data_IF_095103629167
#
_entry.id   IF_095103629167
#
_cell.length_a   1.000
_cell.length_b   1.000
_cell.length_c   1.000
_cell.angle_alpha   90.00
_cell.angle_beta   90.00
_cell.angle_gamma   90.00
#
_symmetry.space_group_name_H-M   'P 1'
#
loop_
_entity.id
_entity.type
_entity.pdbx_description
1 polymer ?
#
# COMPACT_ATOMS: atom_id res chain seq x y z
N UNK A 1 9.59 7.83 14.39
CA UNK A 1 8.94 6.97 14.58
C UNK A 1 9.34 4.99 14.39
N UNK A 2 9.34 4.57 13.70
CA UNK A 2 9.25 3.39 13.42
C UNK A 2 10.76 2.76 13.49
N UNK A 3 11.67 3.20 13.52
CA UNK A 3 12.52 2.83 14.05
C UNK A 3 13.37 3.19 15.72
N UNK A 4 12.74 4.07 16.04
CA UNK A 4 12.50 4.10 17.67
C UNK A 4 12.33 2.94 17.89
N UNK A 5 10.70 2.78 18.03
CA UNK A 5 9.61 1.35 18.24
C UNK A 5 11.08 0.05 18.01
N UNK A 6 10.89 -0.24 17.03
CA UNK A 6 12.27 -1.41 16.36
C UNK A 6 13.01 -1.37 17.15
N UNK A 7 14.04 -0.14 17.38
CA UNK A 7 15.29 -0.57 18.24
C UNK A 7 14.80 -0.79 19.83
N UNK A 8 13.79 -0.32 20.45
CA UNK A 8 13.47 -0.83 21.72
C UNK A 8 12.74 -2.37 21.89
N UNK A 9 12.33 -2.69 20.78
CA UNK A 9 11.79 -4.23 20.36
C UNK A 9 12.16 -4.87 20.18
N UNK A 10 13.26 -4.48 19.26
CA UNK A 10 14.36 -5.79 18.62
C UNK A 10 14.89 -7.15 19.50
N UNK A 11 14.98 -6.62 21.20
CA UNK A 11 15.24 -8.18 22.03
C UNK A 11 14.06 -8.61 23.18
N UNK A 12 13.03 -8.38 22.34
CA UNK A 12 11.38 -8.59 23.38
C UNK A 12 11.10 -10.12 22.89
N UNK A 13 10.34 -10.91 23.22
CA UNK A 13 10.01 -12.10 22.90
C UNK A 13 11.00 -12.68 22.38
N UNK A 14 10.37 -13.71 21.37
CA UNK A 14 11.11 -14.71 20.46
C UNK A 14 12.06 -14.59 19.86
N UNK A 15 13.30 -15.19 19.78
CA UNK A 15 14.33 -14.54 18.56
C UNK A 15 14.40 -15.58 17.22
N UNK A 16 14.23 -14.73 16.35
CA UNK A 16 14.71 -15.88 15.36
C UNK A 16 15.73 -17.21 15.13
N UNK A 17 15.15 -18.02 14.93
CA UNK A 17 15.82 -19.35 15.35
C UNK A 17 16.93 -19.56 14.11
N UNK A 18 18.20 -19.84 14.41
CA UNK A 18 19.11 -20.19 13.04
C UNK A 18 18.70 -21.21 12.26
N UNK A 19 17.38 -22.17 12.69
CA UNK A 19 17.24 -23.21 11.73
C UNK A 19 16.21 -22.83 10.92
N UNK A 20 15.83 -21.52 11.27
CA UNK A 20 14.72 -21.45 10.23
C UNK A 20 14.86 -20.23 9.31
N UNK A 21 16.61 -19.99 9.23
CA UNK A 21 17.10 -18.92 8.29
C UNK A 21 17.50 -20.23 7.24
N UNK A 22 16.58 -20.16 6.06
CA UNK A 22 16.33 -21.45 4.72
C UNK A 22 17.99 -20.66 3.92
N UNK A 23 19.30 -21.06 4.07
CA UNK A 23 20.15 -21.08 3.47
C UNK A 23 19.70 -21.30 1.69
N UNK A 24 19.18 -20.59 1.28
CA UNK A 24 18.78 -20.40 -0.54
C UNK A 24 20.12 -21.10 -1.33
N UNK A 25 20.00 -21.86 -1.58
CA UNK A 25 21.14 -22.84 -2.53
C UNK A 25 21.26 -21.61 -3.64
N UNK A 26 22.88 -20.81 -3.64
CA UNK A 26 23.34 -20.34 -4.52
C UNK A 26 23.37 -20.98 -5.98
N UNK A 27 22.20 -20.48 -6.86
CA UNK A 27 21.94 -20.19 -7.68
C UNK A 27 22.87 -19.22 -8.72
N UNK A 28 23.41 -19.20 -9.91
CA UNK A 28 23.76 -17.95 -10.25
C UNK A 28 23.13 -16.91 -10.45
N UNK A 29 23.04 -15.89 -9.71
CA UNK A 29 22.61 -14.91 -9.83
C UNK A 29 22.50 -13.79 -10.53
N UNK A 30 21.74 -13.02 -11.73
CA UNK A 30 22.31 -12.14 -12.30
C UNK A 30 22.68 -11.23 -11.87
N UNK A 31 23.97 -10.80 -12.76
CA UNK A 31 24.51 -9.06 -12.11
C UNK A 31 23.39 -8.04 -11.70
N UNK A 32 24.16 -7.16 -10.65
CA UNK A 32 23.39 -6.00 -10.81
C UNK A 32 22.74 -5.12 -11.64
N UNK A 33 23.33 -5.43 -12.60
CA UNK A 33 22.88 -4.34 -14.20
C UNK A 33 22.14 -5.25 -14.46
N UNK A 34 21.97 -6.05 -14.89
CA UNK A 34 20.72 -6.65 -15.43
C UNK A 34 19.61 -6.96 -14.65
N UNK A 35 19.66 -7.17 -13.04
CA UNK A 35 18.45 -7.03 -12.39
C UNK A 35 17.85 -6.01 -12.48
N UNK A 36 18.69 -4.66 -12.63
CA UNK A 36 17.71 -3.80 -12.30
C UNK A 36 17.00 -3.14 -13.53
N UNK A 37 17.30 -3.77 -14.57
CA UNK A 37 17.31 -3.42 -15.90
C UNK A 37 16.03 -3.55 -16.06
N UNK A 38 15.27 -4.32 -15.65
CA UNK A 38 13.35 -4.73 -15.49
C UNK A 38 13.07 -3.00 -15.15
N UNK A 39 13.00 -2.90 -13.49
CA UNK A 39 12.65 -2.17 -13.25
C UNK A 39 13.10 -0.27 -13.37
N UNK A 40 13.64 -0.24 -13.74
CA UNK A 40 14.19 1.18 -14.73
C UNK A 40 14.25 1.29 -16.22
N UNK A 41 13.74 0.05 -17.02
CA UNK A 41 12.88 0.67 -18.12
C UNK A 41 11.85 0.89 -17.72
N UNK A 42 10.87 -0.08 -17.28
CA UNK A 42 9.54 -0.01 -16.90
C UNK A 42 9.50 2.11 -16.26
N UNK A 43 10.05 2.45 -15.12
CA UNK A 43 10.46 3.93 -14.62
C UNK A 43 10.50 5.02 -15.66
N UNK A 44 11.36 4.59 -16.81
CA UNK A 44 11.90 5.30 -18.15
C UNK A 44 10.77 6.04 -18.46
N UNK A 45 10.04 4.31 -18.98
CA UNK A 45 8.87 4.34 -19.62
C UNK A 45 7.29 5.43 -19.30
N UNK A 46 7.19 5.19 -17.81
CA UNK A 46 6.40 5.43 -17.30
C UNK A 46 6.59 6.83 -16.87
N UNK A 47 7.70 7.88 -16.42
CA UNK A 47 8.44 8.65 -16.43
C UNK A 47 8.55 9.82 -17.69
N UNK A 48 8.16 9.02 -18.70
CA UNK A 48 7.83 9.80 -20.27
C UNK A 48 6.61 11.02 -20.51
N UNK A 49 5.95 10.78 -19.28
CA UNK A 49 4.45 11.42 -19.56
C UNK A 49 4.57 12.30 -18.74
N UNK A 50 5.07 12.96 -17.70
CA UNK A 50 5.64 14.10 -16.39
C UNK A 50 6.60 14.94 -17.79
N UNK A 51 7.55 14.29 -18.33
CA UNK A 51 9.17 14.49 -18.45
C UNK A 51 8.66 15.25 -20.19
N UNK A 52 7.61 14.49 -20.88
CA UNK A 52 7.98 14.20 -22.78
C UNK A 52 6.33 14.74 -23.25
N UNK A 53 6.07 14.62 -21.75
CA UNK A 53 3.90 14.61 -22.60
C UNK A 53 3.45 13.21 -23.43
N UNK A 54 4.61 12.56 -23.07
CA UNK A 54 4.24 10.86 -23.50
C UNK A 54 3.66 10.16 -22.92
N UNK A 55 2.45 9.60 -23.12
CA UNK A 55 1.46 8.91 -22.05
C UNK A 55 1.95 7.39 -22.62
N UNK A 56 2.87 6.63 -22.18
CA UNK A 56 2.59 5.13 -22.25
C UNK A 56 1.82 4.38 -21.06
N UNK A 57 0.84 3.76 -21.42
CA UNK A 57 -0.36 2.59 -20.34
C UNK A 57 1.03 1.70 -19.80
N UNK A 58 0.61 1.73 -18.83
CA UNK A 58 1.28 0.88 -17.81
C UNK A 58 1.14 -0.69 -17.72
N UNK A 59 0.10 -1.09 -18.44
CA UNK A 59 -0.22 -2.50 -19.07
C UNK A 59 0.62 -2.70 -20.63
N UNK A 60 1.23 -1.77 -20.88
CA UNK A 60 2.43 -1.77 -21.83
C UNK A 60 3.59 -1.58 -21.20
N UNK A 61 4.07 -0.75 -20.56
CA UNK A 61 5.39 -0.33 -19.97
C UNK A 61 5.66 -1.30 -18.90
N UNK A 62 5.29 -1.90 -17.88
CA UNK A 62 5.11 -3.21 -16.85
C UNK A 62 5.72 -4.25 -17.98
N UNK A 63 5.13 -5.34 -18.75
CA UNK A 63 5.38 -5.92 -19.56
C UNK A 63 6.82 -5.92 -20.42
N UNK A 64 7.05 -5.08 -20.81
CA UNK A 64 8.27 -4.85 -22.15
C UNK A 64 9.50 -4.19 -21.02
N UNK A 65 9.11 -4.11 -19.94
CA UNK A 65 10.25 -3.80 -18.91
C UNK A 65 10.70 -5.49 -18.27
N UNK A 66 9.76 -5.82 -18.00
CA UNK A 66 9.93 -7.08 -17.57
C UNK A 66 10.68 -8.06 -18.61
N UNK A 67 10.14 -7.70 -19.74
CA UNK A 67 10.84 -8.79 -20.98
C UNK A 67 12.42 -8.08 -21.45
N UNK A 68 12.95 -6.71 -21.41
CA UNK A 68 14.39 -6.29 -21.45
C UNK A 68 14.75 -7.02 -20.31
N UNK A 69 14.03 -6.88 -19.38
CA UNK A 69 14.59 -7.52 -18.25
C UNK A 69 15.43 -8.85 -18.36
N UNK A 70 14.30 -9.72 -18.70
CA UNK A 70 14.19 -11.25 -19.55
C UNK A 70 15.47 -11.25 -20.31
N UNK A 71 15.73 -10.66 -21.42
CA UNK A 71 16.75 -10.44 -22.20
C UNK A 71 18.33 -10.57 -22.05
N UNK A 72 18.49 -8.86 -20.65
CA UNK A 72 19.60 -8.46 -20.02
C UNK A 72 20.06 -9.86 -19.24
N UNK A 73 19.20 -10.34 -18.62
CA UNK A 73 19.54 -11.54 -17.86
C UNK A 73 19.83 -12.99 -18.22
N UNK A 74 20.17 -12.94 -19.81
CA UNK A 74 19.84 -13.98 -20.43
C UNK A 74 18.99 -14.99 -20.18
N UNK A 75 17.96 -14.90 -19.57
CA UNK A 75 16.52 -16.20 -19.49
C UNK A 75 15.35 -15.97 -20.58
N UNK A 76 15.77 -15.54 -21.41
CA UNK A 76 14.50 -15.32 -22.40
C UNK A 76 13.63 -16.52 -22.55
N UNK A 77 14.03 -17.70 -22.86
CA UNK A 77 13.37 -19.37 -22.85
C UNK A 77 12.83 -19.36 -21.34
N UNK A 78 12.89 -18.42 -20.55
CA UNK A 78 11.76 -18.95 -19.15
C UNK A 78 10.93 -17.24 -19.09
N UNK A 79 11.35 -17.15 -19.83
CA UNK A 79 9.86 -15.46 -19.48
C UNK A 79 8.54 -16.06 -19.57
N UNK A 80 7.93 -17.09 -20.15
CA UNK A 80 6.92 -17.72 -20.10
C UNK A 80 6.50 -17.98 -18.50
N UNK A 81 7.48 -18.96 -18.00
CA UNK A 81 7.34 -19.71 -16.35
C UNK A 81 7.58 -18.30 -15.82
N UNK A 82 8.15 -17.11 -15.71
CA UNK A 82 8.34 -15.91 -15.47
C UNK A 82 6.93 -14.70 -15.41
N UNK A 83 6.08 -15.04 -16.31
CA UNK A 83 4.95 -14.49 -16.66
C UNK A 83 3.97 -15.27 -16.10
N UNK A 84 3.49 -16.62 -16.18
CA UNK A 84 3.19 -17.63 -15.61
C UNK A 84 2.52 -17.60 -13.80
N UNK A 85 3.95 -17.48 -13.68
CA UNK A 85 4.55 -17.26 -11.65
C UNK A 85 4.08 -15.67 -11.39
N UNK A 86 4.10 -14.64 -12.17
CA UNK A 86 4.03 -13.06 -11.64
C UNK A 86 2.54 -13.46 -11.82
N UNK A 87 1.29 -13.81 -12.94
CA UNK A 87 0.00 -13.88 -13.06
C UNK A 87 -0.47 -14.69 -12.02
N UNK A 88 -0.20 -15.83 -11.61
CA UNK A 88 -0.39 -16.69 -10.15
C UNK A 88 -0.22 -15.57 -8.94
N UNK A 89 1.00 -15.16 -8.98
CA UNK A 89 0.87 -14.70 -7.51
C UNK A 89 0.35 -12.98 -7.64
N UNK A 90 -0.36 -12.83 -8.81
CA UNK A 90 -1.19 -11.93 -8.49
C UNK A 90 -2.84 -12.41 -8.87
N UNK A 91 -2.91 -13.58 -8.80
CA UNK A 91 -4.60 -14.00 -9.14
C UNK A 91 -5.49 -13.54 -7.94
N UNK A 92 -4.55 -13.75 -6.50
CA UNK A 92 -5.28 -13.49 -5.19
C UNK A 92 -5.53 -11.65 -5.03
N UNK A 93 -4.69 -10.93 -5.52
CA UNK A 93 -4.57 -9.44 -5.53
C UNK A 93 -5.71 -9.32 -6.16
N UNK A 94 -5.67 -9.91 -7.64
CA UNK A 94 -6.99 -9.31 -8.70
C UNK A 94 -8.48 -9.61 -8.27
N UNK A 95 -8.36 -10.65 -7.30
CA UNK A 95 -9.82 -11.17 -6.85
C UNK A 95 -10.17 -10.32 -5.37
N UNK A 96 -8.67 -10.00 -4.81
CA UNK A 96 -9.28 -8.60 -3.79
C UNK A 96 -9.97 -7.53 -4.23
N UNK A 97 -8.99 -7.15 -5.18
CA UNK A 97 -9.08 -5.61 -6.26
C UNK A 97 -10.49 -5.78 -6.91
N UNK A 98 -11.42 -7.06 -7.03
CA UNK A 98 -12.73 -7.19 -7.16
C UNK A 98 -13.99 -6.77 -6.13
N UNK A 99 -13.52 -7.47 -5.08
CA UNK A 99 -14.01 -7.34 -3.96
C UNK A 99 -14.17 -6.22 -3.17
N UNK A 100 -12.65 -5.09 -3.76
CA UNK A 100 -12.49 -3.75 -3.23
C UNK A 100 -13.80 -3.34 -3.90
N UNK A 101 -14.01 -3.22 -4.98
CA UNK A 101 -14.54 -2.76 -5.80
C UNK A 101 -16.30 -2.98 -6.10
N UNK A 102 -16.74 -4.02 -5.67
CA UNK A 102 -17.81 -4.10 -4.79
C UNK A 102 -18.44 -3.82 -3.69
N UNK A 103 -17.36 -3.68 -2.89
CA UNK A 103 -17.32 -3.12 -1.69
C UNK A 103 -17.69 -1.72 -1.33
N UNK A 104 -16.52 -1.09 -2.33
CA UNK A 104 -16.58 -0.03 -2.45
C UNK A 104 -17.69 0.77 -3.41
N UNK A 105 -18.55 0.14 -4.57
CA UNK A 105 -19.68 0.31 -4.40
C UNK A 105 -20.90 0.11 -3.60
N UNK A 106 -21.03 -0.95 -2.67
CA UNK A 106 -22.05 -1.06 -2.04
C UNK A 106 -21.90 0.14 -1.14
N UNK A 107 -20.41 0.75 -0.51
CA UNK A 107 -20.09 1.81 0.33
C UNK A 107 -20.50 3.11 -0.44
N UNK A 108 -20.80 3.32 -1.46
CA UNK A 108 -21.18 4.64 -2.16
C UNK A 108 -22.55 4.69 -2.38
N UNK A 109 -23.16 3.75 -2.35
CA UNK A 109 -24.78 3.86 -2.57
C UNK A 109 -25.01 3.14 -1.01
N UNK A 110 -24.56 3.61 -0.28
CA UNK A 110 -25.10 3.26 1.45
C UNK A 110 -24.89 4.71 2.06
N UNK A 111 -25.97 4.49 3.13
CA UNK A 111 -25.82 5.69 4.30
C UNK A 111 -24.42 6.12 4.84
N UNK A 112 -23.52 5.21 4.98
CA UNK A 112 -22.19 5.04 5.58
C UNK A 112 -21.15 6.52 5.13
N UNK A 113 -21.68 6.81 3.99
CA UNK A 113 -20.44 8.17 3.65
C UNK A 113 -20.90 8.93 3.83
N UNK A 114 -22.93 9.69 4.23
CA UNK A 114 -23.22 10.47 4.61
C UNK A 114 -23.04 10.73 6.07
N UNK A 115 -23.40 9.62 6.83
CA UNK A 115 -22.90 9.11 8.26
C UNK A 115 -21.51 9.82 8.51
N UNK A 116 -20.54 9.75 8.07
CA UNK A 116 -18.62 10.24 8.08
C UNK A 116 -19.33 11.15 7.91
N UNK A 117 -19.53 12.23 7.32
CA UNK A 117 -19.46 13.69 6.56
C UNK A 117 -20.23 13.94 7.63
N UNK A 118 -21.50 13.85 8.21
CA UNK A 118 -22.10 14.39 9.05
C UNK A 118 -21.90 14.32 10.52
N UNK A 119 -21.28 13.12 10.50
CA UNK A 119 -20.45 13.21 12.21
C UNK A 119 -19.26 13.99 12.15
N UNK A 120 -18.31 14.23 11.47
CA UNK A 120 -17.59 15.20 11.04
C UNK A 120 -17.58 16.35 11.29
N UNK A 121 -18.98 16.94 10.47
CA UNK A 121 -19.57 18.03 10.04
C UNK A 121 -19.93 18.58 11.89
N UNK A 122 -20.58 17.52 13.08
CA UNK A 122 -21.31 17.38 14.46
C UNK A 122 -20.13 17.67 14.71
N UNK A 123 -18.99 17.12 14.61
CA UNK A 123 -17.68 17.34 15.70
C UNK A 123 -16.74 18.73 15.61
N UNK A 124 -17.43 19.70 14.20
CA UNK A 124 -16.42 20.72 14.24
C UNK A 124 -15.33 20.79 14.07
N UNK A 125 -14.76 19.67 13.41
CA UNK A 125 -13.46 18.88 12.81
C UNK A 125 -13.57 19.71 11.38
N UNK A 126 -12.13 19.93 11.19
CA UNK A 126 -12.02 20.40 9.83
C UNK A 126 -12.01 19.51 8.36
N UNK A 127 -12.96 20.02 7.08
CA UNK A 127 -13.19 19.14 6.57
C UNK A 127 -12.06 18.27 5.92
N UNK A 128 -10.75 18.63 5.45
CA UNK A 128 -9.56 17.81 5.40
C UNK A 128 -9.43 16.62 5.72
N UNK A 129 -9.91 16.57 7.25
CA UNK A 129 -9.89 15.12 8.22
C UNK A 129 -10.20 14.27 7.42
N UNK A 130 -11.36 14.24 6.62
CA UNK A 130 -12.25 13.56 6.27
C UNK A 130 -11.19 12.83 5.33
N UNK A 131 -9.91 12.78 4.93
CA UNK A 131 -9.25 12.46 4.24
C UNK A 131 -8.75 10.85 4.95
N UNK A 132 -7.61 11.47 5.61
CA UNK A 132 -7.55 10.61 6.71
C UNK A 132 -7.86 9.34 8.05
N UNK A 133 -9.60 9.73 8.12
CA UNK A 133 -10.32 9.01 9.19
C UNK A 133 -11.11 8.43 7.92
N UNK A 134 -11.55 8.44 6.12
CA UNK A 134 -12.17 7.58 5.87
C UNK A 134 -11.17 6.45 5.38
N UNK A 135 -9.65 7.17 4.66
CA UNK A 135 -8.66 5.96 5.13
C UNK A 135 -8.73 4.86 5.85
N UNK A 136 -8.44 5.42 6.70
CA UNK A 136 -8.11 4.53 8.23
C UNK A 136 -9.96 3.47 8.89
N UNK A 137 -10.56 4.25 8.49
CA UNK A 137 -11.71 3.27 8.76
C UNK A 137 -12.00 2.75 7.43
N UNK A 138 -11.47 2.73 6.15
CA UNK A 138 -12.10 2.02 5.34
C UNK A 138 -10.77 0.68 5.09
N UNK A 139 -9.60 0.87 6.08
CA UNK A 139 -8.33 -0.44 5.89
C UNK A 139 -8.84 -0.73 7.42
N UNK A 140 -9.81 -0.31 8.14
CA UNK A 140 -9.94 -1.35 9.00
C UNK A 140 -10.34 -2.47 8.90
N UNK A 141 -11.93 -1.51 8.02
CA UNK A 141 -12.64 -2.88 7.37
C UNK A 141 -12.19 -3.99 6.48
N UNK A 142 -10.85 -3.64 5.34
CA UNK A 142 -10.36 -4.36 4.56
C UNK A 142 -8.86 -5.21 5.14
N UNK A 143 -8.43 -4.82 6.26
CA UNK A 143 -7.31 -4.51 6.60
C UNK A 143 -6.00 -4.66 5.59
N UNK A 144 -6.08 -4.00 4.66
CA UNK A 144 -5.10 -3.60 3.74
C UNK A 144 -5.00 -2.03 3.64
N UNK A 145 -3.92 -1.88 3.08
CA UNK A 145 -3.57 -0.07 2.81
C UNK A 145 -4.28 -0.02 1.58
N UNK A 146 -3.86 -0.81 0.51
CA UNK A 146 -4.03 -0.32 -0.72
C UNK A 146 -5.71 -0.48 -1.30
N UNK A 147 -6.75 -1.59 -0.61
CA UNK A 147 -7.51 -1.74 -0.72
C UNK A 147 -8.41 -0.38 0.43
N UNK A 148 -7.97 0.30 1.51
CA UNK A 148 -8.80 0.83 2.20
C UNK A 148 -8.29 1.93 1.54
N UNK A 149 -7.23 2.27 0.93
CA UNK A 149 -6.88 3.53 0.30
C UNK A 149 -7.49 3.70 -1.67
N UNK A 150 -8.05 2.22 -2.33
CA UNK A 150 -8.83 2.24 -2.83
C UNK A 150 -10.36 2.64 -2.85
N UNK A 151 -11.27 1.93 -2.05
CA UNK A 151 -11.96 2.37 -1.32
C UNK A 151 -12.48 3.24 -0.90
N UNK A 152 -11.32 4.26 -0.40
CA UNK A 152 -11.75 5.43 0.33
C UNK A 152 -11.42 6.51 -0.72
N UNK A 153 -11.09 6.29 -1.38
CA UNK A 153 -10.86 7.15 -2.88
C UNK A 153 -11.91 7.48 -4.06
N UNK A 154 -12.44 5.95 -4.04
CA UNK A 154 -13.79 5.95 -5.12
C UNK A 154 -14.89 6.55 -4.67
N UNK A 155 -14.76 6.34 -2.98
CA UNK A 155 -15.85 6.84 -2.64
C UNK A 155 -16.20 8.27 -2.38
N UNK A 156 -15.01 8.70 -1.56
CA UNK A 156 -14.71 10.18 -0.56
C UNK A 156 -14.20 10.99 -1.90
N UNK A 157 -13.36 10.66 -2.83
CA UNK A 157 -12.68 11.72 -3.70
C UNK A 157 -13.45 12.82 -3.95
N UNK A 158 -14.84 12.97 -4.70
CA UNK A 158 -15.79 13.73 -4.93
C UNK A 158 -16.07 14.94 -3.62
N UNK A 159 -16.05 14.25 -2.75
CA UNK A 159 -16.52 15.19 -1.46
C UNK A 159 -15.15 15.65 -1.05
N UNK A 160 -13.92 15.28 -1.08
CA UNK A 160 -13.02 16.27 -0.79
C UNK A 160 -12.26 17.07 -2.23
N UNK A 161 -12.54 16.85 -3.12
CA UNK A 161 -12.36 18.16 -4.05
C UNK A 161 -13.39 18.79 -3.96
N UNK A 162 -14.73 19.15 -3.35
CA UNK A 162 -15.49 19.83 -3.28
C UNK A 162 -15.37 20.40 -2.50
N UNK A 163 -15.09 20.37 -1.04
CA UNK A 163 -14.26 20.35 0.15
C UNK A 163 -12.64 21.53 0.08
N UNK A 164 -12.40 21.52 -1.31
CA UNK A 164 -11.32 22.15 -1.87
C UNK A 164 -9.79 21.45 -1.27
N UNK A 165 -9.83 20.07 -1.28
CA UNK A 165 -8.74 19.13 -0.67
C UNK A 165 -8.14 18.82 -2.17
N UNK A 166 -6.75 18.87 -2.81
CA UNK A 166 -6.69 19.02 -3.84
C UNK A 166 -6.43 17.43 -4.12
N UNK A 167 -6.34 16.65 -5.51
CA UNK A 167 -6.22 15.64 -5.70
C UNK A 167 -5.23 14.83 -5.24
N UNK A 168 -3.96 15.27 -5.17
CA UNK A 168 -2.78 14.94 -4.93
C UNK A 168 -2.60 15.23 -3.01
N UNK A 169 -3.07 16.00 -2.69
CA UNK A 169 -3.37 16.08 -0.94
C UNK A 169 -4.29 15.00 -0.78
N UNK A 170 -5.09 14.65 -1.27
CA UNK A 170 -6.29 13.70 -0.77
C UNK A 170 -6.15 12.26 -1.15
N UNK A 171 -5.38 12.27 -1.78
CA UNK A 171 -4.34 10.83 -1.71
C UNK A 171 -3.61 10.41 -1.03
N UNK A 172 -2.40 11.78 -1.07
CA UNK A 172 -1.71 11.55 0.52
C UNK A 172 -2.15 11.30 1.58
N UNK A 173 -3.09 11.86 2.05
CA UNK A 173 -4.17 11.91 3.26
C UNK A 173 -4.86 10.59 3.51
N UNK A 174 -5.62 9.91 2.31
CA UNK A 174 -5.90 9.14 2.69
C UNK A 174 -5.48 7.47 2.12
N UNK A 175 -4.35 7.40 1.86
CA UNK A 175 -3.28 6.71 1.91
C UNK A 175 -2.47 6.44 3.47
N UNK A 176 -1.80 7.70 4.05
CA UNK A 176 -0.91 7.71 4.92
C UNK A 176 -2.63 7.44 6.23
N UNK A 177 -3.57 7.60 6.31
CA UNK A 177 -4.93 6.98 6.81
C UNK A 177 -5.29 5.65 6.89
N UNK A 178 -5.03 5.22 5.57
CA UNK A 178 -5.24 3.70 5.55
C UNK A 178 -4.17 3.00 6.03
N UNK A 179 -3.11 3.18 6.11
CA UNK A 179 -1.69 2.75 7.23
C UNK A 179 -1.96 2.44 8.59
N UNK A 180 -3.25 3.19 9.46
CA UNK A 180 -3.33 3.01 10.99
C UNK A 180 -3.95 1.86 10.86
N UNK A 181 -4.58 1.35 10.14
CA UNK A 181 -5.10 -0.19 10.79
C UNK A 181 -5.18 -0.89 9.44
N UNK A 182 -4.39 -1.31 8.61
CA UNK A 182 -4.18 -2.00 7.49
C UNK A 182 -3.59 -3.46 8.33
N UNK A 183 -2.91 -3.54 9.44
CA UNK A 183 -2.34 -4.49 10.16
C UNK A 183 -3.28 -5.54 11.01
N UNK A 184 -4.56 -5.31 10.97
CA UNK A 184 -5.55 -6.07 11.81
C UNK A 184 -5.40 -7.90 11.26
N UNK A 185 -5.89 -8.12 12.46
CA UNK A 185 -5.77 -10.02 12.48
C UNK A 185 -6.48 -10.41 11.06
N UNK A 186 -7.21 -10.05 10.43
CA UNK A 186 -7.62 -10.34 9.76
C UNK A 186 -7.52 -9.96 7.94
N UNK A 187 -6.33 -8.89 8.15
CA UNK A 187 -6.07 -8.81 7.17
C UNK A 187 -4.83 -9.84 6.73
N UNK A 188 -3.98 -9.30 5.27
CA UNK A 188 -3.07 -10.56 4.52
C UNK A 188 -1.72 -10.11 5.56
N UNK A 189 -1.56 -8.93 5.48
CA UNK A 189 -0.37 -8.41 6.23
C UNK A 189 0.30 -8.67 7.53
N UNK A 190 -0.81 -8.98 8.40
CA UNK A 190 -0.94 -9.53 9.89
C UNK A 190 -0.17 -10.89 9.61
N UNK A 191 -0.90 -11.52 8.74
CA UNK A 191 -0.25 -12.77 8.11
C UNK A 191 1.29 -13.24 7.81
N UNK A 192 1.70 -11.90 6.69
CA UNK A 192 2.59 -12.17 5.65
C UNK A 192 3.92 -11.29 6.30
N UNK A 193 3.79 -10.73 7.49
CA UNK A 193 4.68 -10.09 8.62
C UNK A 193 5.37 -11.03 9.73
N UNK A 194 3.91 -11.58 9.62
CA UNK A 194 4.49 -12.54 11.09
C UNK A 194 4.86 -13.87 10.42
N UNK A 195 4.46 -14.09 9.55
CA UNK A 195 5.13 -15.05 8.50
C UNK A 195 6.57 -15.13 8.31
N UNK A 196 7.11 -13.91 7.66
CA UNK A 196 8.17 -13.60 7.00
C UNK A 196 9.15 -14.16 8.47
N UNK A 197 9.07 -14.23 9.43
CA UNK A 197 9.82 -14.12 10.86
C UNK A 197 9.45 -15.74 11.76
N UNK A 198 8.65 -16.27 11.33
CA UNK A 198 8.12 -17.09 11.89
C UNK A 198 7.54 -16.74 13.82
N UNK A 199 6.98 -15.86 13.44
CA UNK A 199 6.67 -14.86 14.75
C UNK A 199 5.96 -15.65 14.95
N UNK A 200 5.44 -15.60 16.81
CA UNK A 200 4.35 -16.40 17.27
C UNK A 200 3.19 -15.53 17.32
N UNK A 201 1.61 -15.72 16.70
CA UNK A 201 0.43 -14.95 16.90
C UNK A 201 0.76 -14.33 17.84
N UNK A 202 0.74 -14.74 19.02
CA UNK A 202 0.58 -13.91 20.77
C UNK A 202 1.62 -13.17 20.51
N UNK A 203 2.82 -12.80 19.62
CA UNK A 203 3.50 -12.16 19.86
C UNK A 203 3.37 -11.07 18.74
N UNK A 204 2.96 -11.19 17.40
CA UNK A 204 2.42 -10.59 16.74
C UNK A 204 0.86 -9.38 16.92
N UNK A 205 -0.43 -9.61 17.73
CA UNK A 205 -1.09 -9.07 18.37
C UNK A 205 -0.56 -8.41 19.43
N UNK A 206 0.47 -8.40 20.11
CA UNK A 206 1.36 -7.39 20.64
C UNK A 206 1.92 -6.38 20.31
N UNK A 207 2.57 -6.68 19.15
CA UNK A 207 2.75 -5.10 17.95
C UNK A 207 1.61 -4.12 17.68
N UNK A 208 -0.04 -4.73 17.29
CA UNK A 208 -0.31 -4.33 16.64
C UNK A 208 -0.60 -2.77 17.33
N UNK A 209 -0.95 -2.60 18.41
CA UNK A 209 -0.32 -1.18 19.25
C UNK A 209 0.47 -0.25 18.96
N UNK A 210 1.66 -0.90 18.49
CA UNK A 210 2.83 -0.16 18.40
C UNK A 210 2.76 0.29 16.74
N UNK A 211 2.31 -0.43 15.97
CA UNK A 211 1.90 -0.35 14.40
C UNK A 211 0.60 0.43 14.47
N UNK A 212 -0.24 0.59 14.82
CA UNK A 212 -1.16 1.76 15.00
C UNK A 212 -0.62 3.19 15.29
N UNK A 213 0.51 3.25 16.15
CA UNK A 213 0.38 4.46 16.83
C UNK A 213 1.86 4.91 15.54
N UNK A 214 2.56 4.26 14.70
CA UNK A 214 3.18 4.50 13.66
C UNK A 214 2.01 4.51 12.22
N UNK A 215 1.62 4.32 12.04
CA UNK A 215 0.35 5.09 11.23
C UNK A 215 -0.40 6.02 11.73
N UNK A 216 -0.75 6.15 12.69
CA UNK A 216 -1.27 7.83 13.54
C UNK A 216 -0.03 8.89 13.09
N UNK A 217 0.75 8.23 13.28
CA UNK A 217 1.90 9.26 13.15
C UNK A 217 2.08 9.62 11.77
N UNK A 218 2.21 8.85 10.70
CA UNK A 218 2.05 8.87 9.47
C UNK A 218 1.18 9.77 8.79
N UNK A 219 -0.40 9.08 9.54
CA UNK A 219 -1.55 10.04 9.30
C UNK A 219 -1.43 10.99 9.58
N UNK A 220 -1.08 11.45 10.83
CA UNK A 220 -1.33 12.83 11.20
C UNK A 220 0.21 14.39 10.64
N UNK A 221 1.37 13.57 10.81
CA UNK A 221 2.29 14.48 9.45
C UNK A 221 1.71 14.60 7.82
N UNK A 222 1.23 13.40 7.53
CA UNK A 222 0.77 13.52 6.18
C UNK A 222 -0.68 14.72 6.14
N UNK A 223 -1.44 14.77 7.28
CA UNK A 223 -2.57 15.51 7.80
C UNK A 223 -1.97 16.84 7.60
N UNK A 224 -1.13 17.39 8.52
CA UNK A 224 -0.34 18.71 8.88
C UNK A 224 0.16 19.30 7.27
N UNK A 225 0.75 18.21 6.40
CA UNK A 225 1.93 18.73 5.31
C UNK A 225 0.61 19.15 4.39
N UNK A 226 -0.36 18.40 4.23
CA UNK A 226 -1.21 18.13 3.01
C UNK A 226 -2.52 19.44 3.33
N UNK A 227 -2.91 19.26 4.60
CA UNK A 227 -4.07 19.41 5.34
C UNK A 227 -3.94 21.08 5.53
N UNK A 228 -3.25 21.13 6.90
CA UNK A 228 -2.84 22.75 6.95
C UNK A 228 -1.68 23.27 6.44
N UNK A 229 -1.08 23.35 6.26
CA UNK A 229 0.38 23.56 5.24
C UNK A 229 0.11 23.97 4.34
N UNK A 230 -0.58 22.80 2.81
CA UNK A 230 -0.92 22.74 2.25
C UNK A 230 0.14 23.14 0.91
N UNK A 231 1.20 22.32 1.23
CA UNK A 231 2.08 21.43 0.43
C UNK A 231 2.15 21.11 -0.63
N UNK A 232 0.99 20.91 -0.87
CA UNK A 232 0.60 19.97 -2.45
C UNK A 232 -0.21 20.87 -3.24
N UNK A 233 -0.38 22.17 -2.96
CA UNK A 233 -1.34 23.39 -3.77
C UNK A 233 -1.01 23.47 -5.35
#
# INVERSE_FOLDING_TARGET
>A
MAYFLAKRLVNKDSKVDPAEVISHQSGTQPGFLAAISAPLVAIALLSLRPIAGISVDPLIALPVGGLVGAICMGRVKQSNAFMTAGLARMAPVAIMLLGTGTLAGIIANSGLKEVLIDGLAASGLPPYLLAPISGAIMSMATASTTAGTAIASSVFSHTLLELGVTALAGAAMIHAGATVMDHLPHGSFFHATGGSVNMQIKERLKLLPYETIIGLTIATVSTLMFGVFGLAG
#
